data_IF_964861714730
#
_entry.id   IF_964861714730
#
_cell.length_a   1.000
_cell.length_b   1.000
_cell.length_c   1.000
_cell.angle_alpha   90.00
_cell.angle_beta   90.00
_cell.angle_gamma   90.00
#
_symmetry.space_group_name_H-M   'P 1'
#
loop_
_entity.id
_entity.type
_entity.pdbx_description
1 polymer ?
#
# COMPACT_ATOMS: atom_id res chain seq x y z
N UNK A 1 12.98 -22.73 11.24
CA UNK A 1 13.71 -21.18 12.45
C UNK A 1 14.03 -20.22 11.49
N UNK A 2 15.73 -20.82 11.37
CA UNK A 2 16.16 -19.48 10.60
C UNK A 2 15.30 -18.78 9.12
N UNK A 3 14.49 -19.40 8.52
CA UNK A 3 14.23 -17.94 7.52
C UNK A 3 12.62 -17.31 8.11
N UNK A 4 11.97 -17.59 9.25
CA UNK A 4 11.03 -16.86 10.13
C UNK A 4 11.42 -15.93 10.75
N UNK A 5 12.79 -15.70 11.39
CA UNK A 5 13.60 -14.89 12.32
C UNK A 5 13.72 -12.97 11.58
N UNK A 6 13.87 -13.24 10.13
CA UNK A 6 13.74 -11.89 9.77
C UNK A 6 12.11 -11.10 9.60
N UNK A 7 11.47 -12.17 9.55
CA UNK A 7 9.63 -11.64 8.98
C UNK A 7 9.40 -11.42 10.92
N UNK A 8 10.18 -12.10 11.90
CA UNK A 8 9.32 -11.58 13.04
C UNK A 8 10.30 -10.20 13.69
N UNK A 9 11.45 -10.60 13.33
CA UNK A 9 12.24 -8.96 13.14
C UNK A 9 11.33 -8.24 12.84
N UNK A 10 11.59 -7.97 11.37
CA UNK A 10 10.59 -7.17 11.04
C UNK A 10 9.21 -6.25 11.63
N UNK A 11 8.37 -7.60 11.98
CA UNK A 11 7.22 -7.44 12.78
C UNK A 11 7.59 -6.86 14.29
N UNK A 12 8.46 -6.94 14.81
CA UNK A 12 8.97 -6.64 16.70
C UNK A 12 9.60 -5.05 16.12
N UNK A 13 10.29 -4.68 15.16
CA UNK A 13 10.65 -3.57 14.72
C UNK A 13 9.69 -2.45 14.26
N UNK A 14 8.59 -2.99 14.09
CA UNK A 14 7.39 -2.08 13.11
C UNK A 14 6.65 -1.92 14.64
N UNK A 15 6.41 -3.00 15.31
CA UNK A 15 5.43 -2.53 16.51
C UNK A 15 6.03 -1.86 17.23
N UNK A 16 7.42 -1.74 18.34
CA UNK A 16 7.73 -1.20 18.97
C UNK A 16 8.00 0.24 17.92
N UNK A 17 8.62 0.70 16.88
CA UNK A 17 8.30 1.93 16.61
C UNK A 17 6.79 2.45 16.33
N UNK A 18 5.80 1.45 16.15
CA UNK A 18 4.37 2.49 16.01
C UNK A 18 4.21 2.33 17.67
N UNK A 19 4.00 1.82 18.14
CA UNK A 19 3.52 1.96 19.65
C UNK A 19 3.79 3.31 20.35
N UNK A 20 5.08 4.00 19.60
CA UNK A 20 6.01 5.58 20.36
C UNK A 20 5.01 6.32 19.48
N UNK A 21 5.26 5.63 17.95
CA UNK A 21 4.72 6.81 16.66
C UNK A 21 3.61 7.47 16.24
N UNK A 22 2.90 6.61 16.11
CA UNK A 22 1.13 6.36 15.86
C UNK A 22 0.42 7.22 16.59
N UNK A 23 -0.47 7.84 16.45
CA UNK A 23 -1.82 7.98 16.94
C UNK A 23 -2.80 7.54 17.38
N UNK A 24 -2.54 6.00 16.18
CA UNK A 24 -3.47 4.90 16.80
C UNK A 24 -3.18 3.61 17.27
N UNK A 25 -1.94 4.10 18.09
CA UNK A 25 -1.27 3.18 19.19
C UNK A 25 -2.58 3.27 20.25
N UNK A 26 -2.21 1.79 20.81
CA UNK A 26 -3.00 2.02 22.32
C UNK A 26 -2.61 2.76 23.45
N UNK A 27 -1.34 3.19 23.11
CA UNK A 27 -0.88 4.38 24.31
C UNK A 27 -1.16 5.29 24.43
N UNK A 28 -2.02 6.02 23.37
CA UNK A 28 -2.91 7.23 22.66
C UNK A 28 -4.08 7.12 23.44
N UNK A 29 -5.10 7.99 24.06
CA UNK A 29 -6.57 7.73 24.65
C UNK A 29 -7.33 8.06 23.28
N UNK A 30 -7.01 8.89 22.17
CA UNK A 30 -7.43 9.03 21.05
C UNK A 30 -6.95 9.13 19.47
N UNK A 31 -7.03 8.90 18.88
CA UNK A 31 -6.74 9.55 17.35
C UNK A 31 -7.30 10.72 17.07
N UNK A 32 -6.65 11.64 16.85
CA UNK A 32 -7.41 13.00 16.72
C UNK A 32 -7.85 13.68 14.78
N UNK A 33 -6.60 12.89 14.42
CA UNK A 33 -6.80 12.98 12.38
C UNK A 33 -7.76 13.18 12.00
N UNK A 34 -8.37 13.68 10.94
CA UNK A 34 -9.55 14.00 10.37
C UNK A 34 -9.79 12.74 9.53
N UNK A 35 -9.06 12.51 8.59
CA UNK A 35 -8.97 11.42 7.62
C UNK A 35 -8.65 9.90 8.27
N UNK A 36 -8.68 9.81 9.58
CA UNK A 36 -8.43 8.05 9.96
C UNK A 36 -9.47 8.16 10.51
N UNK A 37 -10.65 9.51 10.96
CA UNK A 37 -11.59 8.78 11.51
C UNK A 37 -12.51 8.79 10.63
N UNK A 38 -12.63 9.82 9.26
CA UNK A 38 -13.13 9.30 8.32
C UNK A 38 -13.39 7.67 7.83
N UNK A 39 -12.05 7.89 7.59
CA UNK A 39 -11.58 6.20 6.93
C UNK A 39 -12.21 5.39 7.98
N UNK A 40 -12.48 5.33 9.15
CA UNK A 40 -12.81 4.59 10.40
C UNK A 40 -13.96 4.64 10.08
N UNK A 41 -14.68 6.00 10.25
CA UNK A 41 -16.26 5.76 9.90
C UNK A 41 -17.07 4.91 8.66
N UNK A 42 -15.84 4.81 7.58
CA UNK A 42 -16.45 4.10 6.61
C UNK A 42 -15.99 2.70 7.06
N UNK A 43 -15.32 2.31 7.74
CA UNK A 43 -14.87 0.67 7.86
C UNK A 43 -15.85 0.14 8.65
N UNK A 44 -16.07 1.21 9.67
CA UNK A 44 -17.58 0.68 10.41
C UNK A 44 -18.82 0.47 9.71
N UNK A 45 -19.17 1.21 8.82
CA UNK A 45 -20.00 1.46 8.28
C UNK A 45 -20.70 0.16 6.88
N UNK A 46 -19.35 -0.69 6.62
CA UNK A 46 -18.85 -1.59 6.06
C UNK A 46 -19.22 -2.55 6.69
N UNK A 47 -18.81 -2.55 8.03
CA UNK A 47 -19.32 -4.01 8.71
C UNK A 47 -20.99 -4.15 9.27
N UNK A 48 -21.60 -3.48 8.53
CA UNK A 48 -23.24 -2.62 9.39
C UNK A 48 -23.76 -2.66 7.58
N UNK A 49 -22.93 -3.27 6.57
CA UNK A 49 -23.89 -3.38 5.34
C UNK A 49 -23.83 -2.21 4.56
N UNK A 50 -23.04 -0.55 4.88
CA UNK A 50 -22.69 0.03 3.70
C UNK A 50 -21.73 0.29 2.99
N UNK A 51 -22.08 1.04 2.06
CA UNK A 51 -21.06 0.61 0.70
C UNK A 51 -19.79 1.74 0.66
N UNK A 52 -19.28 1.91 0.86
CA UNK A 52 -18.20 2.78 0.43
C UNK A 52 -18.63 3.53 -0.95
N UNK A 53 -18.65 4.76 -1.24
CA UNK A 53 -18.59 5.77 -2.30
C UNK A 53 -20.70 6.04 -2.42
N UNK A 54 -21.36 4.74 -2.42
CA UNK A 54 -23.11 4.45 -2.72
C UNK A 54 -23.27 5.43 -1.29
N UNK A 55 -23.25 4.83 -0.26
CA UNK A 55 -23.87 5.18 0.81
C UNK A 55 -22.91 6.30 1.88
N UNK A 56 -21.65 6.00 1.94
CA UNK A 56 -21.03 7.16 2.78
C UNK A 56 -19.54 7.59 1.40
N UNK A 57 -19.05 8.64 2.18
CA UNK A 57 -18.75 9.67 1.02
C UNK A 57 -17.40 9.36 1.47
N UNK A 58 -16.22 9.57 0.22
CA UNK A 58 -14.68 9.69 0.54
C UNK A 58 -13.95 9.33 -0.69
N UNK A 59 -12.99 10.06 -1.20
CA UNK A 59 -12.12 10.11 -2.51
C UNK A 59 -11.18 9.07 -2.52
N UNK A 60 -11.14 8.29 -1.42
CA UNK A 60 -9.79 7.42 -1.26
C UNK A 60 -10.12 5.97 -1.84
N UNK A 61 -8.97 5.18 -1.75
CA UNK A 61 -9.35 3.78 -2.71
C UNK A 61 -9.98 3.03 -2.07
N UNK A 62 -10.56 1.88 -2.65
CA UNK A 62 -11.83 1.07 -1.82
C UNK A 62 -11.22 0.00 -0.94
N UNK A 63 -9.51 -0.08 -1.52
CA UNK A 63 -9.20 -1.28 -0.56
C UNK A 63 -8.49 -0.39 1.04
N UNK A 64 -8.17 0.69 0.95
CA UNK A 64 -8.02 1.29 2.20
C UNK A 64 -9.93 1.25 3.03
N UNK A 65 -10.59 1.17 2.40
CA UNK A 65 -12.04 1.25 3.06
C UNK A 65 -12.03 -0.33 3.77
N UNK A 66 -11.67 -0.98 2.86
CA UNK A 66 -11.89 -2.71 3.65
C UNK A 66 -10.51 -2.89 3.97
N UNK A 67 -9.49 -2.40 4.53
CA UNK A 67 -8.49 -2.58 5.18
C UNK A 67 -9.16 -2.03 7.06
N UNK A 68 -9.63 -0.76 6.66
CA UNK A 68 -10.38 -0.23 7.81
C UNK A 68 -11.63 -0.83 7.97
N UNK A 69 -11.88 -1.80 7.65
CA UNK A 69 -13.32 -2.83 7.37
C UNK A 69 -12.90 -3.98 7.99
N UNK A 70 -11.81 -4.25 8.09
CA UNK A 70 -11.02 -5.36 9.09
C UNK A 70 -10.71 -4.72 10.49
N UNK A 71 -10.21 -3.71 10.34
CA UNK A 71 -9.75 -2.49 11.87
C UNK A 71 -11.30 -2.42 12.54
N UNK A 72 -11.80 -2.36 11.92
CA UNK A 72 -13.87 -2.28 12.73
C UNK A 72 -14.05 -3.30 13.07
N UNK A 73 -14.08 -4.34 12.45
CA UNK A 73 -14.30 -6.15 12.48
C UNK A 73 -13.32 -6.59 14.02
N UNK A 74 -11.91 -6.21 14.11
CA UNK A 74 -11.73 -6.30 15.44
C UNK A 74 -12.03 -5.56 16.54
N UNK A 75 -12.43 -4.17 16.66
CA UNK A 75 -12.20 -3.17 17.58
C UNK A 75 -13.30 -2.35 16.76
N UNK A 76 -14.72 -2.08 16.96
CA UNK A 76 -15.88 -0.96 16.40
C UNK A 76 -15.19 0.77 17.39
N UNK A 77 -15.14 0.28 18.53
CA UNK A 77 -14.50 1.38 19.37
C UNK A 77 -13.36 2.25 19.61
N UNK A 78 -12.41 1.71 19.03
CA UNK A 78 -11.01 2.16 19.60
C UNK A 78 -10.13 1.61 17.96
N UNK A 79 -9.12 2.34 17.70
CA UNK A 79 -8.00 2.30 16.77
C UNK A 79 -7.08 1.05 17.20
N UNK A 80 -7.42 0.32 17.99
CA UNK A 80 -6.72 -1.35 18.13
C UNK A 80 -6.69 -1.49 16.86
N UNK A 81 -7.46 -1.93 16.10
CA UNK A 81 -7.62 -3.25 14.85
C UNK A 81 -6.84 -2.06 13.98
N UNK A 82 -7.35 -0.78 13.56
CA UNK A 82 -6.32 -0.02 12.72
C UNK A 82 -4.60 -0.13 13.11
N UNK A 83 -4.49 0.22 14.52
CA UNK A 83 -3.06 0.03 14.80
C UNK A 83 -2.38 -1.06 14.46
N UNK A 84 -3.19 -2.70 14.38
CA UNK A 84 -3.16 -4.05 13.93
C UNK A 84 -2.64 -3.87 12.79
N UNK A 85 -3.35 -3.30 12.00
CA UNK A 85 -3.08 -2.96 10.52
C UNK A 85 -1.95 -2.69 10.36
N UNK A 86 -1.78 -1.40 10.84
CA UNK A 86 -0.50 -0.12 10.40
C UNK A 86 0.83 -1.33 10.51
N UNK A 87 0.57 -1.63 12.08
CA UNK A 87 1.63 -2.94 12.24
C UNK A 87 2.26 -3.63 10.93
N UNK A 88 1.57 -4.73 11.26
CA UNK A 88 1.25 -5.52 9.96
C UNK A 88 2.19 -4.89 8.38
N UNK A 89 1.28 -3.40 7.89
CA UNK A 89 1.65 -2.79 6.78
C UNK A 89 3.23 -2.28 6.99
N UNK A 90 3.87 -1.60 8.08
CA UNK A 90 5.25 -1.23 8.33
C UNK A 90 6.50 -2.63 8.47
N UNK A 91 5.76 -3.71 9.20
CA UNK A 91 6.31 -4.65 9.19
C UNK A 91 6.69 -5.58 7.99
N UNK A 92 5.91 -5.34 6.86
CA UNK A 92 5.82 -5.69 5.34
C UNK A 92 6.57 -4.92 5.08
N UNK A 93 6.94 -3.63 4.62
CA UNK A 93 7.31 -2.62 4.38
C UNK A 93 9.31 -2.46 4.68
N UNK A 94 9.36 -2.70 5.70
CA UNK A 94 10.52 -3.29 6.28
C UNK A 94 11.28 -4.42 6.22
N UNK A 95 10.34 -5.25 6.08
CA UNK A 95 10.90 -6.69 5.15
C UNK A 95 11.44 -6.24 4.21
N UNK A 96 10.58 -6.09 2.82
CA UNK A 96 10.47 -5.67 1.59
C UNK A 96 11.63 -5.19 1.62
N UNK A 97 12.11 -3.65 2.46
CA UNK A 97 13.32 -2.74 2.44
C UNK A 97 14.61 -3.74 3.07
N UNK A 98 14.33 -4.52 3.77
CA UNK A 98 15.68 -5.52 4.07
C UNK A 98 15.87 -6.15 2.73
N UNK A 99 14.91 -7.12 1.93
CA UNK A 99 15.34 -8.01 1.21
C UNK A 99 15.75 -6.91 -0.05
N UNK A 100 15.53 -5.87 0.21
CA UNK A 100 16.30 -4.76 -0.86
C UNK A 100 17.74 -4.75 -0.51
N UNK A 101 17.75 -4.29 0.26
CA UNK A 101 19.31 -4.07 0.73
C UNK A 101 20.08 -6.02 0.92
N UNK A 102 19.27 -6.79 1.06
CA UNK A 102 20.06 -8.08 0.75
C UNK A 102 20.39 -8.37 -0.53
N UNK A 103 19.99 -7.50 -1.87
CA UNK A 103 20.55 -7.95 -3.30
C UNK A 103 21.74 -7.54 -3.27
N UNK A 104 22.19 -5.94 -2.03
CA UNK A 104 23.52 -5.41 -2.46
C UNK A 104 24.62 -6.10 -1.37
N UNK A 105 24.36 -6.09 -0.21
CA UNK A 105 24.84 -6.88 0.81
C UNK A 105 24.84 -8.24 1.69
N UNK A 106 25.62 -8.81 2.22
CA UNK A 106 25.88 -10.05 2.29
C UNK A 106 25.48 -9.91 4.29
N UNK A 107 25.51 -11.06 5.06
CA UNK A 107 25.65 -11.59 6.28
C UNK A 107 24.22 -10.81 7.15
N UNK A 108 24.87 -10.89 8.73
CA UNK A 108 24.31 -10.52 9.39
C UNK A 108 23.24 -8.90 9.61
N UNK A 109 24.32 -8.17 8.94
CA UNK A 109 24.61 -6.32 8.91
C UNK A 109 23.85 -6.28 8.32
N UNK A 110 22.70 -6.91 7.35
CA UNK A 110 22.05 -6.37 6.70
C UNK A 110 20.51 -5.96 7.32
N UNK A 111 20.63 -6.98 8.57
CA UNK A 111 19.36 -6.61 9.09
C UNK A 111 19.24 -5.40 10.12
N UNK A 112 20.69 -5.03 10.25
CA UNK A 112 20.09 -3.75 10.76
C UNK A 112 19.83 -2.43 9.91
N UNK A 113 19.32 -2.48 9.00
CA UNK A 113 18.49 -1.92 7.79
C UNK A 113 16.86 -1.67 8.65
N UNK A 114 16.40 -3.27 9.03
CA UNK A 114 15.12 -3.12 9.65
C UNK A 114 14.96 -1.71 11.16
N UNK A 115 15.42 -1.62 11.98
CA UNK A 115 15.14 -1.19 12.66
C UNK A 115 15.59 0.50 12.46
N UNK A 116 16.46 0.93 11.42
CA UNK A 116 16.22 1.85 10.57
C UNK A 116 15.38 2.25 9.74
N UNK A 117 15.08 1.54 8.88
CA UNK A 117 14.01 1.52 8.13
C UNK A 117 12.39 2.04 9.02
N UNK A 118 12.42 1.20 10.33
CA UNK A 118 11.22 1.22 10.49
C UNK A 118 11.29 2.99 11.67
N UNK A 119 12.62 3.64 12.14
CA UNK A 119 12.99 4.50 12.84
C UNK A 119 12.71 5.82 11.66
N UNK A 120 13.23 5.93 10.26
CA UNK A 120 13.35 6.84 9.52
C UNK A 120 11.65 7.16 9.11
N UNK A 121 11.20 5.76 8.67
CA UNK A 121 9.40 6.05 8.12
C UNK A 121 8.91 6.29 9.76
N UNK A 122 8.84 5.94 10.48
CA UNK A 122 7.82 6.68 11.75
C UNK A 122 8.16 7.97 12.00
N UNK A 123 9.17 8.57 11.01
CA UNK A 123 9.68 9.97 11.91
C UNK A 123 8.25 10.79 10.58
N UNK A 124 8.03 10.30 9.69
CA UNK A 124 7.13 11.05 8.68
C UNK A 124 5.83 11.60 9.13
N UNK A 125 5.35 12.24 8.70
CA UNK A 125 4.24 13.02 9.53
C UNK A 125 2.35 11.85 8.90
N UNK A 126 2.85 11.11 8.12
CA UNK A 126 1.71 10.17 7.70
C UNK A 126 1.45 9.32 9.08
N UNK A 127 2.49 8.93 9.31
CA UNK A 127 2.48 7.83 10.25
C UNK A 127 2.50 8.15 11.62
N UNK A 128 3.25 9.49 11.88
CA UNK A 128 2.66 9.96 13.36
C UNK A 128 1.25 10.35 13.51
N UNK A 129 0.70 10.89 12.12
CA UNK A 129 -0.99 10.86 12.49
C UNK A 129 -1.99 9.94 12.38
N UNK A 130 -1.40 8.41 12.05
CA UNK A 130 -1.30 6.71 11.92
C UNK A 130 -2.94 6.92 11.10
N UNK A 131 -2.45 5.52 10.38
CA UNK A 131 -4.11 4.81 9.91
C UNK A 131 -3.83 5.79 8.26
N UNK A 132 -2.72 6.44 7.64
CA UNK A 132 -2.86 7.26 6.51
C UNK A 132 -2.84 5.95 5.12
N UNK A 133 -3.36 6.57 4.39
CA UNK A 133 -3.20 6.09 3.00
C UNK A 133 -1.98 5.73 2.32
N UNK A 134 -0.47 6.23 2.78
CA UNK A 134 0.52 5.81 2.56
C UNK A 134 1.17 4.90 3.13
N UNK A 135 0.77 5.21 4.33
CA UNK A 135 1.29 3.79 5.53
C UNK A 135 0.74 2.46 5.05
N UNK A 136 -0.64 2.44 4.10
CA UNK A 136 -0.77 0.59 3.79
C UNK A 136 -0.81 0.70 2.11
N UNK A 137 -0.06 1.94 1.63
CA UNK A 137 0.38 1.74 0.12
C UNK A 137 2.07 1.13 0.51
N UNK A 138 2.40 1.62 1.27
CA UNK A 138 4.30 1.72 1.62
C UNK A 138 4.41 0.10 1.83
N UNK A 139 3.72 -0.93 1.89
CA UNK A 139 4.38 -2.31 1.82
C UNK A 139 4.25 -2.68 0.59
N UNK A 140 3.39 -2.26 -0.26
CA UNK A 140 3.53 -2.62 -2.20
C UNK A 140 4.55 -1.90 -2.32
N UNK A 141 5.14 -0.14 -2.38
CA UNK A 141 5.57 0.34 -3.24
C UNK A 141 7.26 -0.32 -2.67
N UNK A 142 7.40 -0.58 -1.32
CA UNK A 142 8.94 -1.38 -1.04
C UNK A 142 8.73 -2.62 -1.85
N UNK A 143 7.77 -3.66 -1.96
CA UNK A 143 7.66 -4.59 -2.43
C UNK A 143 8.27 -4.69 -4.28
N UNK A 144 7.57 -3.47 -4.84
CA UNK A 144 7.60 -3.42 -5.79
C UNK A 144 9.21 -3.06 -6.15
N UNK A 145 9.93 -2.20 -5.59
CA UNK A 145 11.07 -1.98 -5.92
C UNK A 145 11.77 -3.28 -5.75
N UNK A 146 11.67 -3.61 -4.53
CA UNK A 146 12.76 -4.95 -4.17
C UNK A 146 12.35 -5.53 -5.32
N UNK A 147 11.38 -5.90 -6.16
CA UNK A 147 11.01 -6.85 -7.21
C UNK A 147 11.28 -6.52 -8.54
N UNK A 148 11.44 -5.45 -8.56
CA UNK A 148 12.11 -4.77 -9.49
C UNK A 148 14.05 -4.53 -10.09
N UNK A 149 14.56 -4.54 -8.97
CA UNK A 149 15.71 -4.76 -9.10
C UNK A 149 16.29 -6.15 -8.46
N UNK A 150 15.42 -7.03 -7.84
CA UNK A 150 15.60 -8.01 -7.99
C UNK A 150 15.56 -8.81 -9.33
N UNK A 151 14.74 -8.76 -10.06
CA UNK A 151 14.62 -9.07 -11.50
C UNK A 151 15.87 -8.30 -12.64
N UNK A 152 16.09 -7.39 -12.14
CA UNK A 152 17.29 -6.23 -12.41
C UNK A 152 18.90 -7.57 -12.41
N UNK A 153 18.96 -7.77 -10.77
CA UNK A 153 20.16 -8.14 -10.39
C UNK A 153 20.23 -9.43 -10.20
N UNK A 154 19.16 -10.48 -10.32
CA UNK A 154 19.62 -11.79 -10.14
C UNK A 154 18.37 -12.58 -11.19
N UNK A 155 18.65 -12.26 -12.39
CA UNK A 155 17.37 -12.89 -13.21
C UNK A 155 17.08 -14.60 -13.57
N UNK A 156 16.48 -15.08 -13.79
CA UNK A 156 16.53 -16.34 -13.77
C UNK A 156 14.87 -16.86 -13.47
N UNK A 157 14.87 -18.21 -13.10
CA UNK A 157 13.29 -19.05 -13.25
C UNK A 157 12.38 -18.15 -12.21
N UNK A 158 12.69 -17.59 -11.65
CA UNK A 158 11.68 -16.56 -10.73
C UNK A 158 11.06 -15.31 -11.56
N UNK A 159 11.36 -15.15 -12.70
CA UNK A 159 11.17 -13.68 -13.12
C UNK A 159 9.81 -13.58 -13.60
N UNK A 160 8.94 -14.76 -14.02
CA UNK A 160 7.72 -14.62 -14.41
C UNK A 160 6.85 -14.54 -12.92
N UNK A 161 7.72 -14.70 -11.92
CA UNK A 161 6.85 -14.67 -10.37
C UNK A 161 6.98 -13.48 -10.08
N UNK A 162 8.12 -13.33 -10.20
CA UNK A 162 8.36 -11.37 -9.49
C UNK A 162 7.94 -10.57 -10.18
N UNK A 163 7.55 -10.59 -11.69
CA UNK A 163 6.55 -9.81 -12.96
C UNK A 163 5.15 -9.93 -12.47
N UNK A 164 4.62 -11.12 -12.14
CA UNK A 164 2.98 -10.83 -11.46
C UNK A 164 3.12 -10.62 -9.77
N UNK A 165 4.31 -10.79 -9.21
CA UNK A 165 4.08 -10.22 -7.72
C UNK A 165 4.55 -8.14 -8.36
N UNK A 166 5.05 -8.25 -9.31
CA UNK A 166 5.34 -6.63 -9.39
C UNK A 166 3.71 -5.82 -9.60
N UNK A 167 3.11 -6.70 -10.93
CA UNK A 167 1.89 -6.47 -11.10
C UNK A 167 1.07 -6.00 -9.90
N UNK A 168 1.02 -7.12 -9.00
CA UNK A 168 -0.17 -7.08 -7.61
C UNK A 168 0.45 -6.31 -6.68
N UNK A 169 1.73 -5.93 -6.74
CA UNK A 169 1.77 -4.79 -5.90
C UNK A 169 1.18 -3.61 -6.26
N UNK A 170 1.43 -3.20 -7.77
CA UNK A 170 0.76 -1.92 -8.63
C UNK A 170 -0.87 -2.10 -8.47
N UNK A 171 -1.55 -3.49 -8.68
CA UNK A 171 -2.87 -3.31 -8.45
C UNK A 171 -3.38 -2.74 -6.89
N UNK A 172 -2.61 -2.88 -5.77
CA UNK A 172 -2.87 -2.29 -4.87
C UNK A 172 -2.58 -1.51 -3.91
N UNK A 173 -1.83 -0.64 -4.92
CA UNK A 173 -1.98 0.70 -4.91
C UNK A 173 -2.34 1.12 -5.30
N UNK A 174 -2.61 0.98 -6.43
CA UNK A 174 -4.07 1.51 -7.35
C UNK A 174 -5.41 1.57 -6.48
N UNK A 175 -5.71 0.65 -5.97
CA UNK A 175 -6.93 0.65 -5.07
C UNK A 175 -6.73 1.47 -3.74
N UNK A 176 -5.36 1.81 -3.31
CA UNK A 176 -5.34 2.48 -1.88
C UNK A 176 -5.43 4.19 -2.73
N UNK A 177 -4.79 4.10 -3.49
CA UNK A 177 -3.75 5.72 -3.96
C UNK A 177 -3.36 5.71 -5.10
N UNK A 178 -4.58 5.72 -6.49
CA UNK A 178 -4.13 5.53 -7.56
C UNK A 178 -2.68 6.73 -7.85
N UNK A 179 -3.22 7.67 -7.19
CA UNK A 179 -1.86 9.20 -7.97
C UNK A 179 -0.41 8.53 -7.33
N UNK A 180 0.19 7.06 -6.50
CA UNK A 180 1.20 6.74 -6.06
C UNK A 180 1.56 5.94 -7.59
N UNK A 181 1.03 5.25 -8.59
CA UNK A 181 0.88 4.33 -9.34
C UNK A 181 2.04 4.82 -10.09
N UNK A 182 2.49 6.41 -10.36
CA UNK A 182 3.91 6.54 -10.89
C UNK A 182 4.78 6.09 -10.85
N UNK A 183 5.11 5.45 -9.87
CA UNK A 183 6.51 4.40 -9.07
C UNK A 183 6.57 3.62 -10.21
N UNK A 184 5.18 2.86 -10.30
CA UNK A 184 5.06 1.73 -11.20
C UNK A 184 5.20 1.43 -12.68
N UNK A 185 4.47 2.91 -12.69
CA UNK A 185 4.92 3.12 -14.27
C UNK A 185 6.17 3.25 -14.58
N UNK A 186 7.02 3.71 -14.08
CA UNK A 186 8.53 4.73 -13.58
C UNK A 186 9.26 2.93 -14.33
N UNK A 187 9.18 2.26 -13.06
CA UNK A 187 9.95 0.96 -12.61
C UNK A 187 9.17 -0.06 -13.73
N UNK A 188 7.99 -0.18 -14.28
CA UNK A 188 7.28 -1.12 -15.23
C UNK A 188 8.30 -0.85 -16.36
N UNK A 189 8.01 0.58 -16.88
CA UNK A 189 8.81 0.69 -18.16
C UNK A 189 10.34 0.77 -18.56
N UNK A 190 11.20 1.00 -17.27
CA UNK A 190 12.48 0.49 -17.36
C UNK A 190 12.90 -1.09 -16.82
N UNK A 191 11.68 -2.28 -16.72
CA UNK A 191 12.03 -3.40 -16.30
C UNK A 191 11.01 -3.72 -17.50
N UNK A 192 10.80 -3.31 -18.53
CA UNK A 192 10.28 -4.01 -19.89
C UNK A 192 11.18 -3.90 -20.93
N UNK A 193 12.17 -2.29 -20.92
CA UNK A 193 13.40 -2.27 -21.52
C UNK A 193 14.48 -3.04 -21.34
N UNK A 194 14.71 -3.14 -20.01
CA UNK A 194 15.87 -4.26 -19.58
C UNK A 194 15.72 -5.37 -20.12
N UNK A 195 14.46 -6.21 -19.92
CA UNK A 195 14.14 -7.96 -20.03
C UNK A 195 14.18 -7.57 -21.72
N UNK A 196 13.53 -6.61 -22.94
CA UNK A 196 13.61 -6.03 -24.12
C UNK A 196 15.04 -6.66 -25.02
N UNK A 197 16.12 -5.64 -24.09
CA UNK A 197 17.10 -5.70 -24.63
C UNK A 197 17.46 -6.82 -24.65
N UNK A 198 17.63 -7.49 -23.15
CA UNK A 198 18.65 -9.09 -22.77
C UNK A 198 17.43 -10.16 -23.76
N UNK A 199 16.55 -10.19 -23.62
CA UNK A 199 15.94 -11.65 -24.02
C UNK A 199 14.92 -11.47 -25.19
N UNK A 200 14.77 -9.92 -25.67
CA UNK A 200 14.00 -9.80 -26.62
C UNK A 200 12.57 -9.46 -26.52
N UNK A 201 11.60 -8.87 -27.30
CA UNK A 201 10.43 -8.44 -27.65
C UNK A 201 9.32 -9.35 -27.27
N UNK A 202 9.54 -10.58 -27.73
CA UNK A 202 9.02 -11.51 -26.99
C UNK A 202 8.99 -11.75 -25.51
N UNK A 203 9.87 -11.88 -24.95
CA UNK A 203 9.76 -11.49 -23.55
C UNK A 203 9.21 -10.83 -22.70
N UNK A 204 9.64 -9.42 -23.15
CA UNK A 204 9.25 -8.62 -22.38
C UNK A 204 7.81 -8.22 -22.30
N UNK A 205 7.24 -8.68 -23.26
CA UNK A 205 5.97 -8.91 -23.96
C UNK A 205 4.68 -10.21 -22.85
N UNK A 206 5.84 -10.97 -22.49
CA UNK A 206 5.20 -12.06 -21.87
C UNK A 206 5.43 -11.58 -20.43
N UNK A 207 6.05 -10.71 -20.05
CA UNK A 207 6.59 -10.22 -18.36
C UNK A 207 5.77 -8.53 -18.43
N UNK A 208 5.15 -7.88 -19.71
CA UNK A 208 4.34 -6.95 -19.57
C UNK A 208 2.66 -7.93 -19.36
N UNK A 209 2.37 -8.88 -19.94
CA UNK A 209 1.12 -9.68 -19.57
C UNK A 209 1.02 -10.32 -18.17
N UNK A 210 2.22 -11.10 -17.82
CA UNK A 210 2.26 -11.16 -15.90
C UNK A 210 1.87 -9.82 -15.60
N UNK A 211 2.45 -8.75 -15.62
CA UNK A 211 2.21 -7.69 -14.26
C UNK A 211 0.86 -7.41 -14.52
N UNK A 212 0.16 -7.43 -15.86
CA UNK A 212 -0.97 -7.05 -16.31
C UNK A 212 -2.24 -8.45 -15.06
N UNK A 213 -1.70 -9.22 -15.63
CA UNK A 213 -2.44 -10.42 -14.79
C UNK A 213 -2.51 -10.43 -13.39
N UNK A 214 -1.17 -9.73 -12.69
CA UNK A 214 -0.98 -9.19 -11.43
C UNK A 214 -1.75 -8.41 -10.61
N UNK A 215 -1.62 -7.21 -11.41
CA UNK A 215 -2.45 -6.01 -11.22
C UNK A 215 -4.02 -6.36 -11.22
N UNK A 216 -4.43 -7.17 -12.39
CA UNK A 216 -5.81 -7.87 -12.35
C UNK A 216 -6.34 -8.96 -11.56
N UNK A 217 -5.55 -9.87 -10.58
CA UNK A 217 -5.54 -10.68 -9.84
C UNK A 217 -5.91 -9.80 -8.51
N UNK A 218 -5.54 -8.56 -8.18
CA UNK A 218 -6.01 -8.01 -7.06
C UNK A 218 -7.48 -6.78 -6.97
N UNK A 219 -7.49 -6.74 -8.53
CA UNK A 219 -8.76 -5.28 -8.87
C UNK A 219 -9.68 -6.16 -8.76
N UNK A 220 -9.66 -7.19 -9.51
CA UNK A 220 -10.77 -7.84 -10.22
C UNK A 220 -11.68 -8.54 -8.97
N UNK A 221 -11.09 -9.07 -7.85
CA UNK A 221 -11.70 -9.10 -6.63
C UNK A 221 -12.74 -7.89 -6.22
N UNK A 222 -12.24 -6.78 -5.89
CA UNK A 222 -12.49 -5.82 -5.74
C UNK A 222 -13.65 -4.64 -6.45
N UNK A 223 -13.11 -5.01 -7.62
CA UNK A 223 -14.47 -4.52 -8.21
C UNK A 223 -15.58 -5.53 -8.54
N UNK A 224 -15.37 -7.10 -8.44
CA UNK A 224 -16.61 -7.74 -8.35
C UNK A 224 -17.34 -7.61 -7.30
N UNK A 225 -16.80 -7.22 -6.19
CA UNK A 225 -17.47 -7.14 -4.77
C UNK A 225 -18.12 -5.69 -4.64
N UNK A 226 -17.98 -4.72 -4.91
CA UNK A 226 -18.26 -3.20 -5.38
C UNK A 226 -19.40 -3.73 -6.53
N UNK A 227 -19.33 -4.53 -7.25
CA UNK A 227 -20.61 -4.38 -8.69
C UNK A 227 -21.64 -5.20 -7.53
N UNK A 228 -21.14 -6.58 -7.04
CA UNK A 228 -22.11 -6.96 -6.48
C UNK A 228 -22.48 -6.35 -5.67
N UNK A 229 -22.46 -5.33 -5.08
CA UNK A 229 -23.52 -4.32 -4.14
C UNK A 229 -23.58 -3.23 -4.69
N UNK A 230 -23.70 -3.23 -5.84
CA UNK A 230 -24.38 -1.70 -6.47
C UNK A 230 -23.41 -0.71 -6.14
N UNK A 231 -21.89 -0.56 -6.13
CA UNK A 231 -21.16 0.61 -5.73
C UNK A 231 -20.07 1.14 -6.65
N UNK A 232 -20.20 0.20 -7.70
CA UNK A 232 -18.62 0.09 -8.63
C UNK A 232 -18.96 1.43 -9.39
N UNK A 233 -20.19 1.52 -10.10
CA UNK A 233 -20.68 3.11 -10.81
C UNK A 233 -20.16 4.14 -10.13
N UNK A 234 -20.76 4.61 -8.77
CA UNK A 234 -20.53 5.33 -7.69
C UNK A 234 -18.56 5.44 -7.20
N UNK A 235 -18.05 3.90 -7.58
CA UNK A 235 -16.61 3.81 -7.23
C UNK A 235 -15.77 4.95 -8.37
N UNK A 236 -16.25 4.20 -9.47
CA UNK A 236 -15.61 4.97 -10.82
C UNK A 236 -16.27 6.75 -10.98
N UNK A 237 -16.67 6.70 -10.22
CA UNK A 237 -17.16 8.53 -10.44
C UNK A 237 -16.66 9.22 -9.16
N UNK A 238 -16.53 8.50 -8.27
CA UNK A 238 -16.16 9.49 -6.50
C UNK A 238 -14.71 8.83 -7.05
N UNK A 239 -13.77 7.79 -6.69
CA UNK A 239 -12.66 7.66 -6.77
C UNK A 239 -11.75 8.14 -8.10
N UNK A 240 -12.39 8.36 -9.62
CA UNK A 240 -11.58 8.56 -10.39
C UNK A 240 -11.85 10.16 -11.32
N UNK A 241 -13.22 10.10 -11.28
CA UNK A 241 -13.68 10.98 -12.24
C UNK A 241 -13.45 12.44 -11.30
N UNK A 242 -14.15 12.74 -9.52
CA UNK A 242 -14.02 13.53 -9.18
C UNK A 242 -12.56 13.76 -8.69
N UNK A 243 -11.75 12.90 -8.34
CA UNK A 243 -10.52 13.82 -8.04
C UNK A 243 -9.40 14.08 -9.18
N UNK A 244 -9.86 13.53 -10.47
CA UNK A 244 -9.18 14.14 -11.64
C UNK A 244 -9.52 15.00 -12.05
N UNK A 245 -11.06 16.12 -12.13
CA UNK A 245 -11.69 16.82 -12.49
C UNK A 245 -11.98 17.96 -11.53
N UNK A 246 -12.55 17.74 -10.58
CA UNK A 246 -13.15 18.28 -9.39
C UNK A 246 -11.69 18.64 -8.72
N UNK A 247 -11.72 18.07 -7.58
CA UNK A 247 -10.25 17.88 -6.82
C UNK A 247 -9.04 18.57 -7.55
N UNK A 248 -8.73 18.04 -8.54
CA UNK A 248 -7.68 18.57 -8.55
C UNK A 248 -7.59 19.66 -9.74
N UNK A 249 -8.66 20.45 -10.31
CA UNK A 249 -8.92 21.47 -10.72
C UNK A 249 -9.42 22.69 -9.69
N UNK A 250 -9.57 22.33 -8.86
CA UNK A 250 -9.50 23.65 -7.63
C UNK A 250 -8.86 24.97 -8.12
N UNK A 251 -9.25 25.99 -8.42
CA UNK A 251 -7.70 27.36 -8.51
C UNK A 251 -7.78 27.07 -7.47
N UNK A 252 -5.96 26.85 -7.03
CA UNK A 252 -5.41 27.76 -5.09
C UNK A 252 -6.18 29.20 -5.42
N UNK A 253 -6.68 29.51 -4.61
CA UNK A 253 -7.10 30.61 -4.66
C UNK A 253 -5.74 31.21 -3.53
N UNK A 254 -4.60 31.88 -3.60
CA UNK A 254 -3.98 32.42 -3.26
C UNK A 254 -4.51 33.61 -2.09
N UNK A 255 -5.68 33.83 -2.55
CA UNK A 255 -6.40 35.00 -1.34
C UNK A 255 -7.00 34.60 0.00
N UNK A 256 -6.40 33.78 0.65
CA UNK A 256 -7.44 33.52 1.63
C UNK A 256 -6.36 33.11 3.10
N UNK A 257 -5.58 33.62 3.46
CA UNK A 257 -4.63 34.84 4.77
C UNK A 257 -4.63 36.00 4.79
N UNK A 258 -5.77 36.73 5.17
CA UNK A 258 -5.31 38.00 5.50
C UNK A 258 -6.57 37.96 6.96
#
# INVERSE_FOLDING_TARGET
MKRMFPALLALLCATLALLIATSSSPLYAANFWTDTNIYFTIGRGMTRGLMPYRDLFDHKGPLLFMLYALGAAISDTSFIGVFIMEVLSLAAAVYAGWRTVSLFGEGRLTLLSMPILAAVVCCCTAFTQGGSAEEFALPALAAGVYLALALMARPGEADGRRALAFGAAAGWVFLIKYTDIGLFAGLGIGLLAFVWRREGFGRALVSAGRMLLGALLVCAPVAAYLASNGALAACVEVYFIQNLFDYSGAPMSLSGHV
#
